data_IF_893388661884
#
_entry.id   IF_893388661884
#
_cell.length_a   1.000
_cell.length_b   1.000
_cell.length_c   1.000
_cell.angle_alpha   90.00
_cell.angle_beta   90.00
_cell.angle_gamma   90.00
#
_symmetry.space_group_name_H-M   'P 1'
#
loop_
_entity.id
_entity.type
_entity.pdbx_description
1 polymer ?
#
# COMPACT_ATOMS: atom_id res chain seq x y z
N UNK A 1 10.09 18.98 -6.03
CA UNK A 1 11.37 18.34 -5.11
C UNK A 1 10.15 17.53 -5.05
N UNK A 2 10.78 16.41 -4.73
CA UNK A 2 10.54 14.87 -4.45
C UNK A 2 10.48 14.54 -3.40
N UNK A 3 9.33 14.13 -2.72
CA UNK A 3 9.10 13.88 -1.11
C UNK A 3 10.00 12.15 -0.77
N UNK A 4 9.58 11.30 -1.79
CA UNK A 4 9.34 10.31 -1.53
C UNK A 4 10.28 9.31 -3.12
N UNK A 5 11.25 8.66 -3.23
CA UNK A 5 11.60 8.01 -4.23
C UNK A 5 10.98 6.57 -3.74
N UNK A 6 10.53 5.87 -4.79
CA UNK A 6 9.66 4.76 -4.42
C UNK A 6 10.04 3.67 -5.90
N UNK A 7 10.45 2.24 -5.30
CA UNK A 7 10.67 1.48 -6.84
C UNK A 7 10.29 0.09 -5.79
N UNK A 8 9.24 -0.15 -6.75
CA UNK A 8 8.39 -1.31 -6.01
C UNK A 8 7.66 -2.88 -6.99
N UNK A 9 8.80 -3.93 -6.37
CA UNK A 9 8.35 -5.42 -7.71
C UNK A 9 7.12 -5.55 -6.63
N UNK A 10 6.16 -5.48 -7.68
CA UNK A 10 4.87 -6.72 -7.37
C UNK A 10 4.39 -7.89 -7.39
N UNK A 11 5.82 -8.59 -7.55
CA UNK A 11 5.96 -10.03 -7.34
C UNK A 11 4.86 -11.05 -6.72
N UNK A 12 4.62 -12.01 -7.18
CA UNK A 12 3.35 -12.55 -6.67
C UNK A 12 3.53 -13.58 -5.68
N UNK A 13 4.42 -13.74 -5.38
CA UNK A 13 5.33 -14.45 -3.97
C UNK A 13 5.60 -13.54 -2.93
N UNK A 14 5.96 -12.27 -3.04
CA UNK A 14 6.25 -11.21 -2.20
C UNK A 14 6.49 -9.85 -2.93
N UNK A 15 5.95 -8.78 -2.29
CA UNK A 15 5.74 -7.62 -2.91
C UNK A 15 7.43 -6.70 -1.67
N UNK A 16 8.37 -6.54 -2.98
CA UNK A 16 9.69 -5.82 -2.42
C UNK A 16 9.93 -4.47 -2.87
N UNK A 17 10.02 -3.64 -1.58
CA UNK A 17 9.96 -2.02 -1.74
C UNK A 17 10.92 -2.11 -1.72
N UNK A 18 12.25 -0.91 -2.48
CA UNK A 18 13.42 0.12 -2.14
C UNK A 18 12.76 1.45 -2.34
N UNK A 19 13.16 2.52 -1.25
CA UNK A 19 12.76 3.23 -1.18
C UNK A 19 13.80 4.45 -0.41
N UNK A 20 13.23 5.58 -1.01
CA UNK A 20 14.51 6.75 -0.11
C UNK A 20 13.65 7.76 -0.03
N UNK A 21 13.35 8.56 1.27
CA UNK A 21 12.37 10.13 1.82
C UNK A 21 14.01 11.21 1.40
N UNK A 22 13.45 12.25 1.12
CA UNK A 22 14.03 13.64 0.48
C UNK A 22 15.25 13.87 1.24
N UNK A 23 14.99 13.60 2.71
CA UNK A 23 16.23 13.88 3.99
C UNK A 23 17.23 13.05 4.48
N UNK A 24 16.81 11.59 3.91
CA UNK A 24 17.43 10.35 3.70
C UNK A 24 18.92 10.46 2.78
N UNK A 25 19.49 9.70 3.43
CA UNK A 25 21.48 9.70 2.79
C UNK A 25 21.25 8.57 2.25
N UNK A 26 20.32 7.15 2.22
CA UNK A 26 20.57 5.97 1.67
C UNK A 26 19.01 5.25 1.39
N UNK A 27 19.03 4.68 0.50
CA UNK A 27 17.75 4.14 0.42
C UNK A 27 17.72 2.93 1.65
N UNK A 28 16.47 2.50 2.14
CA UNK A 28 15.67 1.54 2.60
C UNK A 28 14.85 0.64 1.97
N UNK A 29 14.38 -0.58 2.50
CA UNK A 29 13.95 -1.90 1.93
C UNK A 29 12.80 -2.06 2.76
N UNK A 30 11.75 -2.53 2.49
CA UNK A 30 10.57 -3.03 2.89
C UNK A 30 10.24 -4.58 2.67
N UNK A 31 9.89 -5.84 2.73
CA UNK A 31 9.53 -6.55 2.51
C UNK A 31 7.88 -6.96 3.09
N UNK A 32 7.24 -6.77 2.28
CA UNK A 32 5.64 -7.67 2.57
C UNK A 32 5.12 -9.06 1.78
N UNK A 33 4.60 -9.93 2.91
CA UNK A 33 3.85 -10.93 2.25
C UNK A 33 2.50 -10.49 0.92
N UNK A 34 2.91 -11.51 0.19
CA UNK A 34 2.02 -11.21 -1.31
C UNK A 34 -0.02 -11.41 -0.70
N UNK A 35 0.00 -11.51 0.30
CA UNK A 35 -1.47 -12.14 0.75
C UNK A 35 -2.09 -10.47 1.08
N UNK A 36 -3.21 -10.58 0.24
CA UNK A 36 -3.80 -9.06 0.21
C UNK A 36 -5.82 -9.98 0.11
N UNK A 37 -6.57 -9.09 0.54
CA UNK A 37 -8.02 -9.34 0.95
C UNK A 37 -8.70 -8.29 0.97
N UNK A 38 -9.63 -8.32 0.24
CA UNK A 38 -10.58 -7.03 0.38
C UNK A 38 -11.93 -7.66 1.28
N UNK A 39 -12.12 -7.17 2.21
CA UNK A 39 -12.91 -6.82 3.35
C UNK A 39 -13.53 -5.74 3.43
N UNK A 40 -15.17 -5.72 4.19
CA UNK A 40 -15.80 -4.93 4.96
C UNK A 40 -15.25 -4.08 6.03
N UNK A 41 -15.70 -2.65 6.19
CA UNK A 41 -15.06 -2.00 6.72
C UNK A 41 -15.63 -2.56 8.46
N UNK A 42 -17.11 -2.93 8.42
CA UNK A 42 -17.50 -3.59 9.82
C UNK A 42 -16.33 -4.90 9.97
N UNK A 43 -16.12 -5.66 8.90
CA UNK A 43 -15.26 -6.77 9.43
C UNK A 43 -13.46 -6.39 10.39
N UNK A 44 -13.05 -5.03 9.33
CA UNK A 44 -12.44 -4.54 10.08
C UNK A 44 -11.98 -3.80 11.30
N UNK A 45 -13.57 -2.82 11.28
CA UNK A 45 -13.69 -2.01 13.02
C UNK A 45 -13.63 -3.62 14.19
N UNK A 46 -14.56 -4.55 13.90
CA UNK A 46 -14.63 -6.08 14.58
C UNK A 46 -13.52 -6.16 14.78
N UNK A 47 -12.76 -6.74 13.97
CA UNK A 47 -11.14 -7.16 14.56
C UNK A 47 -10.36 -6.03 15.18
N UNK A 48 -10.32 -4.69 14.99
CA UNK A 48 -9.99 -3.79 15.29
C UNK A 48 -10.15 -3.62 16.95
N UNK A 49 -12.11 -3.84 17.50
CA UNK A 49 -12.35 -3.75 18.44
C UNK A 49 -11.86 -4.95 19.26
N UNK A 50 -11.32 -6.30 18.92
CA UNK A 50 -10.87 -7.55 19.17
C UNK A 50 -9.99 -7.56 19.80
N UNK A 51 -9.03 -6.71 19.06
CA UNK A 51 -7.48 -7.05 19.69
C UNK A 51 -7.34 -6.10 20.67
N UNK A 52 -7.75 -5.68 21.29
CA UNK A 52 -7.53 -4.94 22.99
C UNK A 52 -6.44 -4.08 23.06
N UNK A 53 -5.69 -3.96 23.97
CA UNK A 53 -4.55 -3.24 24.43
C UNK A 53 -3.40 -4.39 24.02
N UNK A 54 -3.28 -5.20 23.42
CA UNK A 54 -2.04 -6.05 22.48
C UNK A 54 -1.34 -5.55 21.87
N UNK A 55 -0.31 -4.35 22.37
CA UNK A 55 0.63 -3.67 21.95
C UNK A 55 0.20 -2.38 21.02
N UNK A 56 1.39 -2.20 20.33
CA UNK A 56 1.48 -1.30 18.83
C UNK A 56 1.65 -1.57 18.00
N UNK A 57 1.79 -2.54 17.13
CA UNK A 57 1.76 -3.86 16.35
C UNK A 57 2.35 -2.55 15.08
N UNK A 58 3.18 -2.68 14.80
CA UNK A 58 4.20 -2.20 13.47
C UNK A 58 3.26 -1.84 12.82
N UNK A 59 3.87 -1.22 11.33
CA UNK A 59 2.80 -0.41 10.41
C UNK A 59 2.52 -1.49 9.24
N UNK A 60 3.32 -2.20 9.24
CA UNK A 60 3.82 -3.18 8.18
C UNK A 60 3.02 -4.96 8.73
N UNK A 61 2.87 -4.96 9.89
CA UNK A 61 2.09 -5.93 10.41
C UNK A 61 0.42 -5.78 10.52
N UNK A 62 0.10 -4.98 10.73
CA UNK A 62 -1.50 -4.11 10.47
C UNK A 62 -1.45 -3.26 9.18
N UNK A 63 -1.24 -3.76 8.17
CA UNK A 63 -1.63 -2.65 7.10
C UNK A 63 -2.88 -2.58 6.32
N UNK A 64 -3.48 -1.61 6.01
CA UNK A 64 -4.39 -1.68 5.16
C UNK A 64 -4.34 -0.44 4.61
N UNK A 65 -5.48 -0.14 3.29
CA UNK A 65 -5.68 0.59 2.56
C UNK A 65 -7.34 0.72 2.33
N UNK A 66 -7.94 2.19 2.38
CA UNK A 66 -9.26 2.65 1.90
C UNK A 66 -9.23 3.48 0.98
N UNK A 67 -10.33 3.17 -0.40
CA UNK A 67 -10.52 4.44 -1.11
C UNK A 67 -11.53 3.58 -1.70
N UNK A 68 -12.86 4.54 -1.95
CA UNK A 68 -14.21 4.35 -2.21
C UNK A 68 -14.98 3.21 -1.82
N UNK A 69 -14.56 3.82 -0.72
CA UNK A 69 -15.97 2.86 0.37
C UNK A 69 -14.86 1.47 0.40
N UNK A 70 -14.00 0.64 -0.06
CA UNK A 70 -12.86 -0.47 -0.10
C UNK A 70 -12.39 -0.57 0.60
N UNK A 71 -11.86 -1.16 1.30
CA UNK A 71 -11.23 -1.99 1.99
C UNK A 71 -10.76 -2.95 2.06
N UNK A 72 -9.09 -2.60 1.76
CA UNK A 72 -7.87 -3.95 1.24
C UNK A 72 -7.08 -4.04 2.52
N UNK A 73 -6.80 -5.23 3.40
CA UNK A 73 -5.94 -5.45 3.86
C UNK A 73 -4.83 -5.97 3.09
N UNK A 74 -3.53 -5.83 3.47
CA UNK A 74 -2.20 -6.27 2.78
C UNK A 74 -1.31 -7.17 3.74
N UNK A 75 -0.27 -7.76 3.51
CA UNK A 75 1.00 -8.57 4.01
C UNK A 75 0.43 -9.50 5.08
N UNK A 76 1.20 -9.50 6.51
CA UNK A 76 0.87 -10.35 6.95
C UNK A 76 -0.98 -9.65 7.91
N UNK A 77 -1.10 -8.89 7.97
CA UNK A 77 -2.55 -8.20 7.98
C UNK A 77 -3.54 -9.35 7.65
N UNK A 78 -3.66 -9.70 6.15
CA UNK A 78 -4.68 -10.16 5.05
C UNK A 78 -4.54 -11.40 5.88
N UNK A 79 -3.68 -12.26 6.35
CA UNK A 79 -3.48 -13.47 6.88
C UNK A 79 -4.34 -13.87 7.71
N UNK A 80 -5.30 -12.81 8.74
CA UNK A 80 -5.87 -12.74 9.84
C UNK A 80 -7.30 -12.79 9.53
N UNK A 81 -7.56 -12.88 8.09
CA UNK A 81 -9.12 -12.32 7.52
C UNK A 81 -9.24 -13.88 6.06
N UNK A 82 -8.65 -14.95 6.42
CA UNK A 82 -8.80 -15.96 5.30
C UNK A 82 -8.17 -15.83 3.83
N UNK A 83 -7.59 -15.26 3.56
CA UNK A 83 -7.59 -14.80 2.43
C UNK A 83 -8.04 -15.75 1.26
N UNK A 84 -8.43 -15.14 0.16
CA UNK A 84 -9.03 -16.23 -1.05
C UNK A 84 -8.02 -16.50 -2.02
N UNK A 85 -7.48 -17.45 -2.10
CA UNK A 85 -6.50 -18.02 -3.46
C UNK A 85 -6.85 -17.11 -4.93
N UNK A 86 -6.81 -15.90 -5.02
CA UNK A 86 -7.35 -15.47 -6.24
C UNK A 86 -7.01 -15.52 -7.03
N UNK A 87 -6.68 -16.31 -7.83
CA UNK A 87 -6.19 -16.99 -8.92
C UNK A 87 -6.96 -16.49 -10.17
N UNK A 88 -8.28 -16.09 -10.06
CA UNK A 88 -8.58 -15.04 -10.99
C UNK A 88 -8.62 -13.73 -11.34
N UNK A 89 -8.07 -12.78 -10.13
CA UNK A 89 -7.95 -11.91 -10.18
C UNK A 89 -7.08 -11.02 -11.22
N UNK A 90 -7.40 -9.93 -11.91
CA UNK A 90 -6.02 -9.61 -12.82
C UNK A 90 -5.29 -9.26 -11.44
N UNK A 91 -3.78 -8.99 -11.63
CA UNK A 91 -2.60 -9.27 -10.59
C UNK A 91 -2.25 -7.78 -10.98
N UNK A 92 -3.01 -6.88 -11.88
CA UNK A 92 -2.42 -5.57 -12.16
C UNK A 92 -3.67 -4.71 -10.79
N UNK A 93 -4.27 -5.31 -10.25
CA UNK A 93 -5.64 -4.67 -8.94
C UNK A 93 -4.52 -4.99 -8.19
N UNK A 94 -4.17 -5.61 -7.64
CA UNK A 94 -3.06 -6.31 -6.48
C UNK A 94 -1.99 -4.95 -6.60
N UNK A 95 -1.66 -5.14 -7.61
CA UNK A 95 -0.41 -3.72 -7.50
C UNK A 95 -0.42 -2.68 -7.20
N UNK A 96 -2.14 -2.10 -8.14
CA UNK A 96 -2.49 -0.68 -6.87
C UNK A 96 -2.41 -0.49 -5.57
N UNK A 97 -3.34 -1.51 -5.18
CA UNK A 97 -3.50 -1.52 -3.82
C UNK A 97 -1.98 -1.76 -3.19
N UNK A 98 -1.10 -2.47 -3.57
CA UNK A 98 0.46 -2.86 -3.04
C UNK A 98 1.14 -1.29 -2.98
N UNK A 99 1.19 -0.63 -4.20
CA UNK A 99 2.07 0.84 -4.60
C UNK A 99 1.29 1.83 -3.17
N UNK A 100 -0.25 1.29 -3.63
CA UNK A 100 -0.78 2.62 -2.45
C UNK A 100 -0.11 2.35 -0.60
N UNK A 101 -0.01 0.91 -0.24
CA UNK A 101 -0.19 0.56 0.74
C UNK A 101 1.38 0.67 0.96
N UNK A 102 2.32 0.63 -0.14
CA UNK A 102 3.85 0.94 0.11
C UNK A 102 3.81 2.95 0.28
N UNK A 103 3.51 3.60 -0.03
CA UNK A 103 3.49 4.36 -0.12
C UNK A 103 2.69 4.98 1.60
N UNK A 104 1.76 4.60 1.70
CA UNK A 104 1.46 5.23 3.57
C UNK A 104 2.59 4.43 4.30
N UNK A 105 2.97 3.12 4.17
CA UNK A 105 3.94 2.50 5.00
C UNK A 105 4.85 3.41 5.08
N UNK A 106 5.76 3.85 3.94
CA UNK A 106 6.99 4.81 3.85
C UNK A 106 6.62 5.45 4.68
N UNK A 107 5.20 6.68 4.82
CA UNK A 107 5.19 7.95 5.75
C UNK A 107 4.93 7.76 7.01
N UNK A 108 4.24 6.58 7.26
CA UNK A 108 4.33 5.88 8.53
C UNK A 108 5.87 5.75 9.17
N UNK A 109 6.68 4.68 8.66
CA UNK A 109 7.74 4.29 8.95
C UNK A 109 9.10 5.31 9.12
N UNK A 110 8.72 6.33 8.03
CA UNK A 110 9.96 7.79 7.60
C UNK A 110 9.53 8.79 8.57
N UNK A 111 8.14 8.71 9.45
CA UNK A 111 7.71 9.62 10.04
C UNK A 111 7.77 11.09 9.07
N UNK A 112 7.21 10.59 7.85
CA UNK A 112 7.04 12.20 6.77
C UNK A 112 5.80 13.04 7.11
N UNK A 113 6.02 14.10 7.42
CA UNK A 113 5.21 15.14 7.70
C UNK A 113 3.83 15.32 6.81
N UNK A 114 2.76 14.73 6.79
CA UNK A 114 1.43 15.08 6.01
C UNK A 114 0.60 15.83 6.70
N UNK A 115 0.11 16.68 6.38
CA UNK A 115 -1.09 17.43 6.44
C UNK A 115 -2.42 17.31 5.22
N UNK A 116 -3.46 17.57 5.97
CA UNK A 116 -4.27 17.63 4.92
C UNK A 116 -4.18 18.34 3.63
N UNK A 117 -3.59 19.37 3.52
CA UNK A 117 -3.41 20.53 2.32
C UNK A 117 -2.08 19.75 1.85
N UNK A 118 -0.91 19.03 2.55
CA UNK A 118 0.18 18.90 1.75
C UNK A 118 -0.10 17.87 0.88
N UNK A 119 0.32 18.05 -0.44
CA UNK A 119 0.41 16.79 -1.54
C UNK A 119 2.35 16.02 -1.44
N UNK A 120 1.85 14.73 -1.62
CA UNK A 120 3.47 14.13 -1.26
C UNK A 120 3.30 14.27 -2.89
N UNK A 121 4.75 14.53 -3.20
CA UNK A 121 5.41 14.46 -4.47
C UNK A 121 6.01 13.04 -4.80
N UNK A 122 6.00 12.23 -5.41
CA UNK A 122 6.23 10.58 -5.98
C UNK A 122 6.81 10.73 -6.60
N UNK A 123 8.35 9.98 -7.10
CA UNK A 123 8.90 9.59 -7.52
C UNK A 123 8.91 7.82 -7.81
N UNK A 124 8.12 7.50 -8.62
CA UNK A 124 7.65 6.07 -8.88
C UNK A 124 8.23 5.15 -10.00
N UNK A 125 8.87 4.17 -9.93
CA UNK A 125 9.30 3.25 -10.18
C UNK A 125 8.69 1.81 -10.04
N UNK A 126 8.08 0.98 -10.80
CA UNK A 126 7.63 0.03 -10.88
C UNK A 126 7.52 -1.36 -11.93
N UNK A 127 8.24 -2.51 -11.23
CA UNK A 127 8.19 -3.82 -12.53
C UNK A 127 6.54 -4.74 -12.31
N UNK A 128 6.18 -4.34 -13.69
CA UNK A 128 5.14 -4.65 -13.69
C UNK A 128 5.90 -6.19 -14.43
N UNK A 129 4.70 -7.39 -14.21
CA UNK A 129 4.96 -8.83 -15.20
C UNK A 129 4.78 -8.53 -16.37
N UNK A 130 5.83 -8.94 -17.12
CA UNK A 130 5.73 -9.14 -18.65
C UNK A 130 4.83 -9.31 -19.58
N UNK A 131 3.88 -10.15 -19.33
CA UNK A 131 2.60 -10.43 -19.62
C UNK A 131 1.63 -9.31 -18.99
N UNK A 132 1.53 -8.56 -18.15
CA UNK A 132 0.50 -7.13 -18.07
C UNK A 132 0.92 -5.79 -18.44
N UNK A 133 2.36 -5.76 -18.89
CA UNK A 133 2.97 -5.02 -19.83
C UNK A 133 1.92 -4.28 -20.40
N UNK A 134 1.33 -5.02 -21.12
CA UNK A 134 0.48 -4.23 -22.09
C UNK A 134 -1.02 -2.84 -21.72
N UNK A 135 -0.91 -3.30 -20.21
CA UNK A 135 -1.88 -2.76 -19.49
C UNK A 135 -1.47 -1.80 -18.95
N UNK A 136 -0.24 -1.10 -18.80
CA UNK A 136 0.41 -0.18 -17.94
C UNK A 136 -0.36 1.10 -17.96
N UNK A 137 -0.68 1.74 -18.89
CA UNK A 137 -1.66 2.58 -19.60
C UNK A 137 -2.54 2.76 -18.07
N UNK A 138 -3.53 2.11 -18.42
CA UNK A 138 -4.87 1.47 -17.68
C UNK A 138 -4.09 1.44 -16.22
N UNK A 139 -3.37 1.01 -16.05
CA UNK A 139 -2.51 0.91 -14.50
C UNK A 139 -2.21 2.56 -13.77
N UNK A 140 -1.29 3.09 -14.60
CA UNK A 140 -0.81 4.19 -14.25
C UNK A 140 -2.20 5.02 -14.40
N UNK A 141 -3.00 5.19 -15.04
CA UNK A 141 -4.00 6.04 -14.98
C UNK A 141 -4.82 5.85 -13.84
N UNK A 142 -5.04 3.98 -13.56
CA UNK A 142 -6.19 4.47 -12.64
C UNK A 142 -5.44 4.65 -10.96
N UNK A 143 -3.64 4.30 -11.10
CA UNK A 143 -2.96 4.76 -9.97
C UNK A 143 -3.29 6.33 -9.48
N UNK A 144 -2.99 7.17 -10.57
CA UNK A 144 -3.05 8.01 -10.71
C UNK A 144 -4.68 8.92 -9.99
N UNK A 145 -5.66 8.20 -10.43
CA UNK A 145 -6.69 8.45 -9.83
C UNK A 145 -6.76 8.56 -8.39
N UNK A 146 -6.33 7.01 -7.98
CA UNK A 146 -6.41 6.02 -6.29
C UNK A 146 -5.31 7.32 -5.51
N UNK A 147 -4.15 7.62 -5.92
CA UNK A 147 -3.35 8.63 -5.16
C UNK A 147 -3.64 9.95 -4.92
N UNK A 148 -4.45 10.68 -5.81
CA UNK A 148 -5.37 11.32 -5.47
C UNK A 148 -5.90 11.87 -4.39
N UNK A 149 -6.70 10.24 -3.73
CA UNK A 149 -7.22 9.92 -2.02
C UNK A 149 -7.50 9.37 -1.63
N UNK A 150 -6.72 8.65 -0.81
CA UNK A 150 -6.87 6.79 -0.39
C UNK A 150 -6.33 7.48 1.19
N UNK A 151 -6.75 6.60 2.31
CA UNK A 151 -6.23 6.15 3.18
C UNK A 151 -5.60 5.00 3.67
N UNK A 152 -4.21 5.44 4.37
CA UNK A 152 -3.83 4.21 4.78
C UNK A 152 -3.53 3.73 6.38
N UNK A 153 -4.21 3.20 6.93
CA UNK A 153 -4.31 2.50 8.30
C UNK A 153 -5.03 3.98 8.96
N UNK A 154 -4.95 4.81 9.15
CA UNK A 154 -5.57 6.08 10.37
C UNK A 154 -5.23 7.26 9.51
N UNK A 155 -4.12 7.32 8.51
CA UNK A 155 -3.26 8.12 7.77
C UNK A 155 -4.25 8.47 6.03
N UNK A 156 -4.82 10.08 5.90
CA UNK A 156 -5.06 10.29 4.62
C UNK A 156 -4.01 11.30 3.82
N UNK A 157 -4.16 10.20 3.16
CA UNK A 157 -3.12 10.91 1.74
C UNK A 157 -3.74 11.13 0.62
N UNK A 158 -2.63 12.54 0.11
CA UNK A 158 -2.64 12.91 -1.11
C UNK A 158 -1.15 12.69 -2.01
N UNK A 159 -1.23 12.17 -2.98
CA UNK A 159 -0.03 12.26 -3.86
C UNK A 159 -0.23 12.71 -4.71
N UNK A 160 1.10 13.56 -5.70
CA UNK A 160 1.54 13.32 -7.23
C UNK A 160 2.21 13.04 -7.86
#
# INVERSE_FOLDING_TARGET
MTDIYLSVDVGGSQTKIIYQVDDQTKPNYVLLPPAIEEITKDKLNFFMERLGWIGSPSPDQQLWVEWNNRVVVLGEFAANFDPLDRIKELKYENALWKVLSAVGLIVELSNVKVTAKKQIHLELALLLPWNEYSDRRRFEEQLRVMLANFTVRKQYLKVN
#
